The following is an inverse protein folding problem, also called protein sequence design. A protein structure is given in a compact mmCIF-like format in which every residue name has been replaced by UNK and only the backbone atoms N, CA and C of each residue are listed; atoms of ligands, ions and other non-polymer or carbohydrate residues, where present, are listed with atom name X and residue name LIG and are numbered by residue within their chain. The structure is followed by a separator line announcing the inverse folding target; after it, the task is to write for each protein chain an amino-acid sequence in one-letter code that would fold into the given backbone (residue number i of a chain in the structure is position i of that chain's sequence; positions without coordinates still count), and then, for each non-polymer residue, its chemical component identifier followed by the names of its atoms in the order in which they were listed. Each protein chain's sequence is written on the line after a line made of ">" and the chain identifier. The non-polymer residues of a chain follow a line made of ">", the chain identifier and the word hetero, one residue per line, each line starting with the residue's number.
data_IF_213526349988
#
_entry.id   IF_213526349988
#
_cell.length_a   1.000
_cell.length_b   1.000
_cell.length_c   1.000
_cell.angle_alpha   90.00
_cell.angle_beta   90.00
_cell.angle_gamma   90.00
#
_symmetry.space_group_name_H-M   'P 1'
#
loop_
_entity.id
_entity.type
_entity.pdbx_description
1 polymer ?
#
# COMPACT_ATOMS: atom_id res chain seq x y z
N UNK A 1 1.69 -16.92 -48.82
CA UNK A 1 0.22 -17.79 -49.67
C UNK A 1 -1.04 -17.39 -49.20
N UNK A 2 -2.14 -16.82 -49.59
CA UNK A 2 -3.02 -16.19 -48.94
C UNK A 2 -4.20 -16.96 -49.79
N UNK A 3 -4.72 -17.31 -48.80
CA UNK A 3 -6.30 -18.08 -49.68
C UNK A 3 -7.99 -16.73 -48.70
N UNK A 4 -8.11 -16.24 -49.40
CA UNK A 4 -9.79 -15.18 -48.65
C UNK A 4 -10.89 -16.91 -49.08
N UNK A 5 -11.49 -17.17 -48.50
CA UNK A 5 -12.98 -17.40 -48.95
C UNK A 5 -14.09 -17.08 -48.16
N UNK A 6 -14.71 -16.09 -48.76
CA UNK A 6 -15.87 -15.70 -49.17
C UNK A 6 -17.05 -16.29 -48.51
N UNK A 7 -17.96 -15.17 -48.12
CA UNK A 7 -19.69 -15.86 -47.73
C UNK A 7 -20.29 -16.47 -48.85
N UNK A 8 -21.31 -16.92 -48.20
CA UNK A 8 -22.74 -17.04 -48.64
C UNK A 8 -23.76 -16.99 -47.94
N UNK A 9 -24.39 -16.21 -48.59
CA UNK A 9 -25.64 -15.59 -47.55
C UNK A 9 -26.66 -16.63 -48.32
N UNK A 10 -27.73 -17.29 -47.64
CA UNK A 10 -28.73 -18.01 -48.26
C UNK A 10 -29.81 -16.83 -47.77
N UNK A 11 -31.03 -16.53 -48.76
CA UNK A 11 -32.13 -15.90 -49.18
C UNK A 11 -33.08 -16.84 -48.19
N UNK A 12 -33.88 -16.31 -47.61
CA UNK A 12 -35.74 -15.58 -47.17
C UNK A 12 -36.43 -16.83 -48.09
N UNK A 13 -36.90 -17.39 -47.23
CA UNK A 13 -38.66 -18.11 -47.51
C UNK A 13 -39.64 -17.31 -46.57
N UNK A 14 -40.32 -16.02 -47.01
CA UNK A 14 -41.70 -15.76 -46.53
C UNK A 14 -42.88 -16.86 -46.90
N UNK A 15 -43.53 -17.12 -45.71
CA UNK A 15 -44.64 -17.53 -45.59
C UNK A 15 -46.11 -16.54 -45.19
N UNK A 16 -47.04 -16.78 -45.58
CA UNK A 16 -48.03 -15.76 -44.82
C UNK A 16 -49.19 -16.11 -43.88
N UNK A 17 -49.65 -15.27 -42.86
CA UNK A 17 -51.26 -15.04 -41.98
C UNK A 17 -51.04 -16.31 -41.65
N UNK A 18 -51.57 -15.88 -39.90
CA UNK A 18 -52.44 -16.39 -39.64
C UNK A 18 -52.94 -15.45 -38.46
N UNK A 19 -54.06 -14.73 -38.58
CA UNK A 19 -54.49 -14.05 -37.65
C UNK A 19 -55.26 -14.48 -36.47
N UNK A 20 -54.49 -14.48 -35.12
CA UNK A 20 -55.12 -15.36 -33.93
C UNK A 20 -55.07 -14.24 -33.11
N UNK A 21 -56.42 -14.03 -32.63
CA UNK A 21 -57.46 -13.17 -31.92
C UNK A 21 -56.62 -12.72 -30.49
N UNK A 22 -57.02 -10.97 -30.15
CA UNK A 22 -56.83 -10.63 -29.07
C UNK A 22 -57.35 -11.57 -27.86
N UNK A 23 -56.09 -11.41 -26.85
CA UNK A 23 -56.65 -12.26 -25.31
C UNK A 23 -56.18 -11.02 -24.81
N UNK A 24 -56.66 -10.63 -23.88
CA UNK A 24 -57.02 -9.49 -22.87
C UNK A 24 -56.60 -10.61 -21.62
N UNK A 25 -55.34 -10.15 -21.13
CA UNK A 25 -55.10 -10.35 -20.26
C UNK A 25 -53.46 -10.01 -19.68
N UNK A 26 -53.58 -9.05 -18.56
CA UNK A 26 -52.30 -9.28 -17.77
C UNK A 26 -51.45 -7.78 -17.26
N UNK A 27 -52.16 -7.05 -16.94
CA UNK A 27 -51.33 -6.19 -16.04
C UNK A 27 -50.83 -6.36 -14.72
N UNK A 28 -50.14 -7.45 -14.56
CA UNK A 28 -49.79 -7.77 -13.70
C UNK A 28 -48.19 -8.21 -13.93
N UNK A 29 -47.67 -8.12 -14.73
CA UNK A 29 -45.85 -8.53 -15.22
C UNK A 29 -44.69 -7.24 -14.46
N UNK A 30 -45.59 -6.25 -14.74
CA UNK A 30 -44.32 -4.89 -14.28
C UNK A 30 -43.87 -4.79 -12.87
N UNK A 31 -45.28 -5.15 -12.06
CA UNK A 31 -45.00 -4.66 -10.31
C UNK A 31 -43.18 -5.67 -10.18
N UNK A 32 -43.42 -6.94 -10.79
CA UNK A 32 -42.59 -7.67 -10.24
C UNK A 32 -41.10 -7.71 -10.56
N UNK A 33 -40.66 -6.82 -12.12
CA UNK A 33 -39.78 -6.63 -12.39
C UNK A 33 -38.96 -5.06 -12.18
N UNK A 34 -40.00 -4.34 -11.21
CA UNK A 34 -39.39 -3.28 -10.65
C UNK A 34 -39.09 -3.19 -9.32
N UNK A 35 -39.80 -4.31 -8.66
CA UNK A 35 -39.62 -4.71 -7.08
C UNK A 35 -37.97 -5.59 -7.27
N UNK A 36 -38.11 -6.30 -8.05
CA UNK A 36 -35.85 -7.26 -8.27
C UNK A 36 -35.30 -6.03 -8.79
N UNK A 37 -35.34 -4.95 -9.40
CA UNK A 37 -34.44 -4.16 -9.74
C UNK A 37 -34.43 -3.12 -8.35
N UNK A 38 -34.90 -2.67 -7.71
CA UNK A 38 -35.27 -2.20 -6.73
C UNK A 38 -34.25 -2.88 -5.63
N UNK A 39 -34.32 -4.48 -5.38
CA UNK A 39 -33.86 -4.91 -4.66
C UNK A 39 -32.13 -5.26 -4.94
N UNK A 40 -31.80 -5.20 -6.47
CA UNK A 40 -30.23 -5.17 -6.88
C UNK A 40 -30.02 -4.21 -6.89
N UNK A 41 -30.41 -2.88 -7.31
CA UNK A 41 -29.95 -1.69 -6.98
C UNK A 41 -29.58 -1.06 -5.30
N UNK A 42 -30.67 -1.86 -4.41
CA UNK A 42 -30.19 -1.98 -2.91
C UNK A 42 -28.74 -2.65 -2.54
N UNK A 43 -28.96 -4.07 -2.69
CA UNK A 43 -27.90 -4.82 -2.80
C UNK A 43 -26.53 -4.28 -2.78
N UNK A 44 -26.52 -3.85 -4.16
CA UNK A 44 -25.67 -2.70 -4.69
C UNK A 44 -24.76 -1.33 -4.17
N UNK A 45 -25.56 -1.10 -3.72
CA UNK A 45 -25.00 0.22 -2.64
C UNK A 45 -24.87 -0.39 -1.17
N UNK A 46 -25.55 -1.37 -0.54
CA UNK A 46 -25.00 -1.82 0.51
C UNK A 46 -23.56 -2.89 0.35
N UNK A 47 -23.26 -3.28 -1.33
CA UNK A 47 -21.73 -3.62 -1.15
C UNK A 47 -20.44 -2.80 -1.19
N UNK A 48 -20.98 -1.86 -1.84
CA UNK A 48 -20.26 -0.59 -1.95
C UNK A 48 -20.03 0.11 -0.44
N UNK A 49 -21.16 -0.06 0.08
CA UNK A 49 -20.99 0.86 1.69
C UNK A 49 -19.60 -0.17 1.86
N UNK A 50 -19.97 -1.40 2.11
CA UNK A 50 -18.90 -2.76 2.95
C UNK A 50 -17.76 -2.61 2.05
N UNK A 51 -17.46 -2.21 1.64
CA UNK A 51 -16.31 -2.34 0.55
C UNK A 51 -15.17 -0.69 1.03
N UNK A 52 -16.67 0.17 0.78
CA UNK A 52 -15.82 1.82 1.31
C UNK A 52 -14.95 1.70 2.65
N UNK A 53 -15.99 1.15 3.88
CA UNK A 53 -15.97 0.90 4.95
C UNK A 53 -14.41 0.27 5.43
N UNK A 54 -14.47 -0.92 4.53
CA UNK A 54 -13.17 -1.59 4.55
C UNK A 54 -12.06 -1.08 3.96
N UNK A 55 -11.98 -0.60 2.75
CA UNK A 55 -11.10 0.52 2.53
C UNK A 55 -10.51 1.47 3.51
N UNK A 56 -11.81 2.07 3.71
CA UNK A 56 -11.30 3.36 5.03
C UNK A 56 -10.32 2.74 6.55
N UNK A 57 -11.10 1.31 6.85
CA UNK A 57 -10.48 0.63 7.86
C UNK A 57 -9.01 0.39 7.41
N UNK A 58 -8.67 -0.24 6.13
CA UNK A 58 -7.30 -0.11 5.60
C UNK A 58 -6.21 1.33 5.49
N UNK A 59 -6.91 2.06 4.98
CA UNK A 59 -6.64 3.82 5.43
C UNK A 59 -6.27 3.73 6.63
N UNK A 60 -6.83 3.71 7.24
CA UNK A 60 -6.57 4.11 8.87
C UNK A 60 -5.38 3.24 9.50
N UNK A 61 -5.28 1.91 9.24
CA UNK A 61 -4.00 1.01 9.54
C UNK A 61 -2.96 1.68 8.78
N UNK A 62 -2.88 2.31 7.46
CA UNK A 62 -1.71 2.91 6.65
C UNK A 62 -1.61 4.32 7.00
N UNK A 63 -1.38 4.98 8.09
CA UNK A 63 -0.63 6.56 8.64
C UNK A 63 0.33 6.13 7.80
N UNK A 64 0.51 7.38 7.53
CA UNK A 64 2.19 7.61 6.56
C UNK A 64 2.63 8.51 7.83
N UNK A 65 3.98 7.59 8.36
CA UNK A 65 4.86 8.24 9.38
C UNK A 65 5.77 9.66 8.60
N UNK A 66 6.77 10.67 8.86
CA UNK A 66 7.48 11.13 8.68
C UNK A 66 9.11 11.31 9.71
N UNK A 67 9.88 10.85 9.38
CA UNK A 67 11.11 10.65 10.66
C UNK A 67 12.16 12.00 9.78
N UNK A 68 12.31 12.71 10.40
CA UNK A 68 13.71 13.53 9.76
C UNK A 68 14.96 13.36 11.09
N UNK A 69 15.53 12.84 10.13
CA UNK A 69 17.27 12.47 10.93
C UNK A 69 18.06 13.46 10.34
N UNK A 70 18.95 14.08 11.07
CA UNK A 70 20.37 14.08 11.14
C UNK A 70 21.64 13.42 11.60
N UNK A 71 22.69 14.01 10.61
CA UNK A 71 24.02 13.02 10.71
C UNK A 71 24.93 14.36 11.48
N UNK A 72 25.32 13.89 12.82
CA UNK A 72 25.89 14.72 13.38
C UNK A 72 27.42 15.06 13.13
N UNK A 73 28.08 14.27 12.20
CA UNK A 73 29.02 15.38 11.64
C UNK A 73 29.00 15.43 10.84
N UNK A 74 28.30 15.39 9.45
CA UNK A 74 27.99 16.59 8.61
C UNK A 74 26.97 17.11 8.36
N UNK A 75 26.11 17.58 9.21
CA UNK A 75 25.30 18.12 9.47
C UNK A 75 24.27 18.25 8.39
N UNK A 76 24.04 17.19 7.70
CA UNK A 76 23.08 16.72 6.83
C UNK A 76 21.54 16.27 6.77
N UNK A 77 20.60 16.59 6.89
CA UNK A 77 18.86 16.45 7.14
C UNK A 77 18.56 15.72 6.24
N UNK A 78 18.06 14.41 7.09
CA UNK A 78 17.33 13.33 5.76
C UNK A 78 15.50 13.48 6.35
N UNK A 79 14.46 13.72 5.56
CA UNK A 79 13.61 13.73 5.59
C UNK A 79 12.80 12.17 5.11
N UNK A 80 12.02 11.23 5.53
CA UNK A 80 11.52 10.19 5.32
C UNK A 80 9.98 10.12 5.44
N UNK A 81 9.14 9.89 4.12
CA UNK A 81 7.55 9.73 4.52
C UNK A 81 7.53 8.20 4.17
N UNK A 82 6.56 7.63 4.83
CA UNK A 82 6.76 6.51 4.94
C UNK A 82 5.63 5.54 5.31
N UNK A 83 5.19 3.97 5.10
CA UNK A 83 4.28 3.49 5.76
C UNK A 83 4.58 2.36 6.50
N UNK A 84 5.75 1.23 6.24
CA UNK A 84 5.76 0.15 6.64
C UNK A 84 7.67 0.62 7.50
N UNK A 85 9.00 1.17 6.69
CA UNK A 85 10.20 0.92 6.84
C UNK A 85 11.01 1.56 6.74
N UNK A 86 12.14 2.26 6.89
CA UNK A 86 12.98 2.62 6.17
C UNK A 86 14.11 1.69 6.72
N UNK A 87 15.04 1.21 5.41
CA UNK A 87 16.41 0.45 5.74
C UNK A 87 17.77 1.51 5.64
N UNK A 88 18.47 1.26 6.51
CA UNK A 88 19.57 2.00 6.59
C UNK A 88 21.10 1.46 6.31
N UNK A 89 21.97 1.52 5.33
CA UNK A 89 22.99 0.75 5.20
C UNK A 89 24.17 1.39 4.09
N UNK A 90 24.99 0.63 4.06
CA UNK A 90 25.94 1.31 2.60
C UNK A 90 25.74 1.48 1.53
N UNK A 91 25.24 -0.07 1.13
CA UNK A 91 24.72 -0.45 -0.01
C UNK A 91 23.89 1.40 -0.96
N UNK A 92 24.39 1.28 -2.11
CA UNK A 92 23.76 2.14 -2.86
C UNK A 92 22.14 2.18 -2.66
N UNK A 93 21.60 1.29 -3.13
CA UNK A 93 20.29 1.14 -3.51
C UNK A 93 19.60 0.13 -2.24
N UNK A 94 18.61 -0.12 -1.22
CA UNK A 94 17.88 -0.20 -0.38
C UNK A 94 16.93 -1.30 -1.11
N UNK A 95 16.77 -2.56 -1.88
CA UNK A 95 15.91 -3.26 -2.19
C UNK A 95 15.12 -4.03 -1.30
N UNK A 96 14.04 -4.18 -1.06
CA UNK A 96 13.14 -4.77 -0.21
C UNK A 96 12.62 -3.77 1.15
N UNK A 97 13.14 -2.57 0.91
CA UNK A 97 12.56 -1.25 2.11
C UNK A 97 12.09 -0.76 1.19
N UNK A 98 10.96 -0.22 1.59
CA UNK A 98 10.14 0.78 1.39
C UNK A 98 10.92 2.22 0.91
N UNK A 99 11.23 2.68 2.29
CA UNK A 99 12.74 3.59 2.13
C UNK A 99 14.11 3.37 2.66
N UNK A 100 15.09 3.80 1.83
CA UNK A 100 16.14 3.49 2.29
C UNK A 100 17.60 5.10 2.41
N UNK A 101 18.06 4.73 3.49
CA UNK A 101 19.45 5.72 3.64
C UNK A 101 20.08 4.83 3.16
N UNK A 102 21.11 5.49 2.41
CA UNK A 102 22.51 5.35 1.81
C UNK A 102 23.66 5.80 2.45
N UNK A 103 24.45 5.14 3.44
CA UNK A 103 25.81 5.62 4.13
C UNK A 103 27.01 5.01 2.90
N UNK A 104 26.95 5.09 1.91
CA UNK A 104 28.02 4.90 1.47
C UNK A 104 29.44 5.17 1.62
N UNK A 105 29.74 6.16 1.96
CA UNK A 105 30.55 6.64 2.26
C UNK A 105 31.60 6.02 3.93
N UNK A 106 30.65 5.45 4.48
CA UNK A 106 31.34 5.08 5.49
C UNK A 106 31.09 3.23 5.22
N UNK A 107 32.61 2.89 5.38
CA UNK A 107 32.76 1.40 5.26
C UNK A 107 32.70 0.25 6.49
N UNK A 108 32.59 1.38 7.13
CA UNK A 108 32.09 0.33 9.03
C UNK A 108 30.68 0.16 8.93
N UNK A 109 29.64 1.16 8.15
CA UNK A 109 28.33 0.70 7.65
C UNK A 109 28.13 -0.85 6.95
N UNK A 110 27.62 -1.80 7.40
CA UNK A 110 27.21 -2.47 6.73
C UNK A 110 26.12 -1.94 5.14
N UNK A 111 26.27 -3.31 4.40
CA UNK A 111 25.37 -3.02 3.05
C UNK A 111 23.95 -2.98 3.53
N UNK A 112 23.46 -3.99 4.56
CA UNK A 112 22.13 -4.31 5.25
C UNK A 112 22.73 -3.72 6.74
N UNK A 113 22.63 -2.23 7.29
CA UNK A 113 22.72 -2.48 8.40
C UNK A 113 21.58 -2.34 9.88
N UNK A 114 20.57 -1.60 9.46
CA UNK A 114 19.71 -1.41 10.37
C UNK A 114 18.50 -0.83 10.08
N UNK A 115 16.89 -0.98 10.15
CA UNK A 115 15.47 -0.71 9.47
C UNK A 115 15.19 -0.13 10.48
N UNK A 116 14.55 1.02 10.59
CA UNK A 116 13.15 1.51 11.23
C UNK A 116 12.01 1.00 10.97
N UNK A 117 11.42 0.25 12.00
CA UNK A 117 10.03 -0.54 11.59
C UNK A 117 8.76 0.10 11.88
N UNK A 118 7.66 0.27 11.42
CA UNK A 118 6.50 0.61 11.82
C UNK A 118 5.65 -0.38 12.59
N UNK A 119 5.37 -0.71 14.11
CA UNK A 119 4.77 -2.20 14.62
C UNK A 119 3.40 -0.50 15.24
N UNK A 120 2.03 -1.51 15.31
CA UNK A 120 1.44 -0.76 15.80
C UNK A 120 1.29 1.04 15.82
N UNK A 121 1.43 1.50 17.01
CA UNK A 121 1.36 3.58 16.85
C UNK A 121 2.61 3.65 17.34
N UNK A 122 3.70 2.90 16.75
CA UNK A 122 5.65 2.98 17.09
C UNK A 122 6.61 2.94 16.27
N UNK A 123 7.63 3.49 16.01
CA UNK A 123 8.84 2.77 15.40
C UNK A 123 9.62 2.24 16.20
N UNK A 124 10.08 0.98 15.70
CA UNK A 124 10.94 0.29 16.30
C UNK A 124 12.73 0.43 15.53
N UNK A 125 13.31 0.45 15.93
CA UNK A 125 14.81 0.25 15.29
C UNK A 125 15.52 -1.13 15.59
N UNK A 126 15.71 -1.99 14.30
CA UNK A 126 16.41 -3.24 14.62
C UNK A 126 17.48 -3.32 13.90
N UNK A 127 18.21 -4.04 14.16
CA UNK A 127 19.91 -4.37 13.75
C UNK A 127 19.42 -5.32 12.96
N UNK A 128 19.62 -5.87 11.32
CA UNK A 128 19.87 -6.45 10.41
C UNK A 128 21.27 -7.36 10.51
N UNK A 129 21.75 -7.48 11.62
CA UNK A 129 22.76 -8.98 11.32
C UNK A 129 24.03 -7.85 10.81
N UNK A 130 24.35 -6.69 11.35
CA UNK A 130 25.54 -6.04 10.89
C UNK A 130 26.61 -5.91 11.59
N UNK A 131 27.80 -6.17 10.96
CA UNK A 131 29.17 -6.37 11.41
C UNK A 131 29.96 -6.09 12.63
N UNK A 132 29.34 -4.31 12.52
CA UNK A 132 29.55 -3.72 13.70
C UNK A 132 28.95 -3.09 14.65
N UNK A 133 27.27 -3.82 14.63
CA UNK A 133 26.38 -3.55 15.64
C UNK A 133 25.71 -1.95 15.14
N UNK A 134 24.66 -1.67 15.98
CA UNK A 134 24.02 -0.84 15.96
C UNK A 134 23.52 -0.76 17.67
N UNK A 135 23.70 0.97 17.62
CA UNK A 135 23.37 1.52 18.83
C UNK A 135 22.45 2.41 19.12
N UNK A 136 21.20 2.60 20.03
CA UNK A 136 20.85 3.18 20.15
C UNK A 136 21.23 4.41 21.36
N UNK A 137 21.64 5.69 21.89
CA UNK A 137 22.21 6.24 23.18
C UNK A 137 23.11 5.75 23.18
N UNK A 138 23.88 5.03 22.36
CA UNK A 138 25.47 4.10 22.72
C UNK A 138 24.75 2.77 23.50
N UNK A 139 24.26 2.40 23.60
CA UNK A 139 23.50 0.75 23.82
C UNK A 139 23.32 0.20 22.74
N UNK A 140 24.09 -1.01 22.91
CA UNK A 140 23.65 -2.06 21.10
C UNK A 140 22.62 -2.54 21.34
N UNK A 141 21.71 -2.47 20.39
CA UNK A 141 20.60 -3.10 20.03
C UNK A 141 20.40 -4.28 19.10
N UNK A 142 20.44 -5.06 20.46
CA UNK A 142 20.12 -6.56 20.62
C UNK A 142 18.51 -7.33 19.62
N UNK A 143 18.10 -6.45 19.98
CA UNK A 143 16.25 -6.50 19.79
C UNK A 143 15.93 -5.29 19.69
N UNK A 144 14.85 -5.67 18.73
CA UNK A 144 13.95 -4.59 17.90
C UNK A 144 13.27 -3.37 19.29
N UNK A 145 13.85 -2.49 19.35
CA UNK A 145 13.73 -1.10 20.50
C UNK A 145 13.16 -0.25 20.17
N UNK A 146 12.33 0.36 20.98
CA UNK A 146 11.07 2.13 20.65
C UNK A 146 12.34 2.92 20.16
N UNK A 147 12.03 3.57 19.12
CA UNK A 147 12.54 4.99 18.41
C UNK A 147 11.61 6.44 19.00
N UNK A 148 12.51 7.26 19.56
CA UNK A 148 11.42 8.31 20.01
C UNK A 148 12.58 9.43 19.69
N UNK A 149 11.61 10.70 19.42
CA UNK A 149 12.42 12.24 18.98
C UNK A 149 14.00 12.09 20.27
N UNK A 150 14.27 12.95 19.56
CA UNK A 150 16.10 12.98 20.34
C UNK A 150 16.64 12.10 20.79
N UNK A 151 16.54 10.60 19.92
CA UNK A 151 17.38 9.55 20.35
C UNK A 151 18.69 9.47 18.92
N UNK A 152 19.97 9.11 19.45
CA UNK A 152 20.95 9.21 18.36
C UNK A 152 20.82 7.10 18.38
N UNK A 153 21.05 7.46 17.04
CA UNK A 153 21.48 6.07 16.53
C UNK A 153 22.87 6.30 16.05
N UNK A 154 23.54 5.11 15.99
CA UNK A 154 25.45 5.18 16.25
C UNK A 154 25.12 3.56 14.90
N UNK A 155 25.53 3.76 14.27
CA UNK A 155 26.06 2.84 12.75
C UNK A 155 27.56 3.30 12.65
N UNK A 156 28.80 2.15 12.31
CA UNK A 156 29.51 2.30 11.86
C UNK A 156 30.46 3.55 12.52
N UNK A 157 30.39 4.44 12.08
CA UNK A 157 31.46 6.45 12.16
C UNK A 157 30.30 6.57 12.32
N UNK A 158 29.18 6.92 11.53
CA UNK A 158 27.78 7.19 12.01
C UNK A 158 27.21 7.79 12.70
N UNK A 159 26.36 8.72 13.32
CA UNK A 159 25.85 9.29 14.15
C UNK A 159 24.44 9.75 13.37
N UNK A 160 23.33 9.25 13.47
CA UNK A 160 21.81 10.04 12.93
C UNK A 160 20.99 10.55 14.49
N UNK A 161 20.47 11.62 14.72
CA UNK A 161 19.93 12.20 15.76
C UNK A 161 18.57 12.24 14.97
N UNK A 162 17.19 11.75 15.83
CA UNK A 162 15.74 11.84 15.63
C UNK A 162 15.39 13.02 16.17
N UNK A 163 15.38 13.64 15.05
CA UNK A 163 14.68 15.27 15.36
C UNK A 163 13.72 15.20 15.43
N UNK A 164 12.76 14.38 14.66
CA UNK A 164 11.27 14.58 15.21
C UNK A 164 10.61 13.13 14.41
N UNK A 165 9.37 12.83 15.23
CA UNK A 165 8.96 11.55 14.27
C UNK A 165 7.05 12.47 14.47
N UNK A 166 6.86 12.49 13.34
CA UNK A 166 5.25 12.85 12.73
C UNK A 166 4.59 11.51 12.57
N UNK A 167 3.18 11.24 13.15
CA UNK A 167 2.46 10.34 12.15
C UNK A 167 0.81 11.37 11.61
N UNK A 168 0.79 10.71 10.34
CA UNK A 168 -0.41 11.69 9.96
C UNK A 168 -1.86 11.38 10.64
N UNK A 169 -2.42 12.35 10.79
CA UNK A 169 -3.53 12.60 12.18
C UNK A 169 -4.80 12.48 10.91
N UNK A 170 -5.78 11.84 11.76
CA UNK A 170 -6.68 11.53 10.96
C UNK A 170 -7.63 13.06 10.62
#
# INVERSE_FOLDING_TARGET
>A
AVQLMAARSVSLAQQPGERRKRADGGRQSSQGAENGRQQDAQARREEARRVQAEQRKERKKRRQWKVILEDLDSWTKYSFIFYSNIGIGRAESGQGYERYLSLSEDGRVSKKHCVIVHRGDKLYLKDEGSRNGTYLNGEAVTRPVVLQKDDVIGLGGTRLEILNILRESE
#
